data_IF_996298183283
#
_entry.id   IF_996298183283
#
_cell.length_a   1.000
_cell.length_b   1.000
_cell.length_c   1.000
_cell.angle_alpha   90.00
_cell.angle_beta   90.00
_cell.angle_gamma   90.00
#
_symmetry.space_group_name_H-M   'P 1'
#
loop_
_entity.id
_entity.type
_entity.pdbx_description
1 polymer ?
#
# COMPACT_ATOMS: atom_id res chain seq x y z
N UNK A 1 -10.71 5.73 -11.62
CA UNK A 1 -9.89 6.67 -12.17
C UNK A 1 -10.29 6.75 -13.56
N UNK A 2 -10.36 8.03 -13.81
CA UNK A 2 -10.96 8.88 -14.86
C UNK A 2 -9.70 8.72 -16.37
N UNK A 3 -8.97 7.49 -16.39
CA UNK A 3 -7.85 7.35 -17.23
C UNK A 3 -8.79 7.09 -18.51
N UNK A 4 -8.65 7.96 -19.93
CA UNK A 4 -9.61 6.91 -20.92
C UNK A 4 -8.36 6.72 -21.85
N UNK A 5 -8.64 4.81 -22.45
CA UNK A 5 -7.56 4.65 -22.98
C UNK A 5 -7.05 4.85 -24.30
N UNK A 6 -7.66 6.17 -24.83
CA UNK A 6 -6.94 6.54 -26.01
C UNK A 6 -5.90 7.25 -25.54
N UNK A 7 -5.81 7.78 -24.19
CA UNK A 7 -4.10 8.33 -23.87
C UNK A 7 -3.03 7.22 -23.46
N UNK A 8 -3.27 6.25 -23.54
CA UNK A 8 -2.21 5.10 -23.75
C UNK A 8 -1.42 4.68 -24.31
N UNK A 9 -0.43 4.60 -24.44
CA UNK A 9 0.71 4.50 -25.17
C UNK A 9 0.41 2.28 -25.62
N UNK A 10 0.82 2.10 -26.98
CA UNK A 10 0.41 0.77 -26.89
C UNK A 10 1.83 0.10 -26.11
N UNK A 11 1.77 -0.95 -25.59
CA UNK A 11 2.45 -2.11 -24.63
C UNK A 11 2.25 -3.36 -25.63
N UNK A 12 3.89 -4.03 -25.62
CA UNK A 12 3.97 -5.35 -26.39
C UNK A 12 3.93 -6.56 -24.80
N UNK A 13 3.58 -7.76 -24.65
CA UNK A 13 3.92 -8.81 -24.24
C UNK A 13 3.08 -8.53 -23.03
N UNK A 14 3.04 -9.77 -22.93
CA UNK A 14 2.30 -9.98 -21.50
C UNK A 14 3.14 -9.73 -20.00
N UNK A 15 2.58 -9.54 -18.62
CA UNK A 15 3.36 -9.30 -17.77
C UNK A 15 3.12 -10.32 -16.69
N UNK A 16 3.71 -10.98 -15.85
CA UNK A 16 3.64 -12.35 -15.16
C UNK A 16 3.68 -11.68 -13.55
N UNK A 17 2.71 -12.30 -13.13
CA UNK A 17 2.42 -12.20 -12.09
C UNK A 17 2.88 -13.27 -10.78
N UNK A 18 2.36 -13.72 -9.42
CA UNK A 18 3.21 -14.61 -8.86
C UNK A 18 2.42 -16.15 -9.01
N UNK A 19 1.34 -16.12 -9.66
CA UNK A 19 0.90 -17.10 -9.97
C UNK A 19 1.09 -17.88 -11.46
N UNK A 20 2.51 -16.75 -12.42
CA UNK A 20 2.52 -17.37 -13.69
C UNK A 20 1.82 -17.19 -14.57
N UNK A 21 0.55 -16.77 -14.45
CA UNK A 21 -0.23 -16.59 -15.60
C UNK A 21 -0.25 -15.55 -16.52
N UNK A 22 0.10 -15.37 -17.50
CA UNK A 22 0.29 -13.81 -18.01
C UNK A 22 -1.03 -13.09 -18.30
N UNK A 23 -1.15 -11.64 -17.79
CA UNK A 23 -1.78 -10.28 -17.89
C UNK A 23 -1.80 -9.64 -18.96
N UNK A 24 -2.80 -9.43 -19.41
CA UNK A 24 -2.48 -8.61 -20.42
C UNK A 24 -2.64 -7.52 -20.12
N UNK A 25 -1.86 -6.71 -21.16
CA UNK A 25 -1.68 -5.24 -20.71
C UNK A 25 -2.52 -4.42 -22.06
N UNK A 26 -2.91 -3.47 -21.12
CA UNK A 26 -3.77 -2.68 -22.25
C UNK A 26 -2.97 -1.65 -22.72
N UNK A 27 -1.43 -0.88 -22.07
CA UNK A 27 -0.79 -0.16 -22.38
C UNK A 27 -0.01 0.66 -21.66
N UNK A 28 0.58 1.24 -21.90
CA UNK A 28 1.19 2.07 -20.68
C UNK A 28 0.82 3.28 -20.97
N UNK A 29 1.28 4.61 -19.67
CA UNK A 29 0.91 5.34 -19.24
C UNK A 29 1.96 6.45 -18.60
N UNK A 30 2.59 7.57 -18.76
CA UNK A 30 3.43 8.83 -17.49
C UNK A 30 2.18 9.46 -16.45
N UNK A 31 2.36 9.37 -15.36
CA UNK A 31 1.79 9.78 -14.40
C UNK A 31 2.79 10.61 -13.56
N UNK A 32 2.05 11.71 -13.18
CA UNK A 32 2.90 12.35 -12.38
C UNK A 32 2.44 12.00 -10.74
N UNK A 33 3.60 11.79 -9.88
CA UNK A 33 3.09 10.52 -8.73
C UNK A 33 3.61 11.91 -7.56
N UNK A 34 3.07 12.09 -6.60
CA UNK A 34 3.39 12.92 -5.79
C UNK A 34 3.49 11.95 -4.05
N UNK A 35 4.60 11.74 -3.44
CA UNK A 35 4.60 11.33 -1.89
C UNK A 35 4.48 12.31 -1.17
N UNK A 36 4.13 12.18 -0.01
CA UNK A 36 4.15 13.26 1.21
C UNK A 36 3.36 13.79 1.70
N UNK A 37 3.06 15.04 2.34
CA UNK A 37 2.53 16.16 2.24
C UNK A 37 2.92 17.43 2.93
N UNK A 38 2.55 18.45 2.43
CA UNK A 38 3.00 19.64 2.62
C UNK A 38 3.39 20.23 4.20
N UNK A 39 5.09 20.81 3.86
CA UNK A 39 5.66 21.13 2.90
C UNK A 39 6.79 19.73 2.38
N UNK A 40 6.50 18.43 2.89
CA UNK A 40 7.58 17.39 2.72
C UNK A 40 6.67 16.42 1.57
N UNK A 41 6.62 17.39 0.01
CA UNK A 41 6.24 16.02 -1.01
C UNK A 41 7.03 16.21 -1.86
N UNK A 42 7.16 15.10 -2.38
CA UNK A 42 8.16 14.85 -3.34
C UNK A 42 7.31 14.24 -4.78
N UNK A 43 7.62 15.35 -5.82
CA UNK A 43 6.81 14.32 -6.87
C UNK A 43 7.91 13.94 -8.63
N UNK A 44 7.44 13.28 -8.52
CA UNK A 44 8.50 12.63 -10.11
C UNK A 44 7.11 11.91 -10.88
N UNK A 45 7.67 12.09 -12.55
CA UNK A 45 7.04 11.31 -13.44
C UNK A 45 6.90 9.83 -13.67
N UNK A 46 6.08 9.53 -13.74
CA UNK A 46 6.17 7.51 -13.38
C UNK A 46 6.03 6.61 -14.60
N UNK A 47 6.25 5.86 -15.33
CA UNK A 47 5.62 4.98 -16.50
C UNK A 47 5.43 3.81 -15.49
N UNK A 48 3.87 4.08 -15.70
CA UNK A 48 2.82 2.93 -15.52
C UNK A 48 2.53 2.19 -16.75
N UNK A 49 2.64 0.66 -16.49
CA UNK A 49 2.04 -0.39 -17.38
C UNK A 49 -0.17 -0.37 -17.18
N UNK A 50 -0.60 -0.03 -17.67
CA UNK A 50 -2.03 -0.23 -17.70
C UNK A 50 -2.51 -1.96 -17.93
N UNK A 51 -3.23 -2.34 -17.04
CA UNK A 51 -3.70 -3.82 -17.24
C UNK A 51 -5.57 -3.85 -16.69
N UNK A 52 -6.30 -4.55 -17.53
CA UNK A 52 -7.20 -4.69 -17.77
C UNK A 52 -7.49 -6.00 -16.92
N UNK A 53 -7.59 -5.79 -15.90
CA UNK A 53 -8.21 -7.56 -15.00
C UNK A 53 -8.66 -7.18 -13.29
N UNK A 54 -9.94 -7.86 -13.31
CA UNK A 54 -10.46 -7.81 -12.40
C UNK A 54 -9.16 -7.93 -11.10
N UNK A 55 -9.30 -6.97 -10.26
CA UNK A 55 -7.93 -6.59 -9.05
C UNK A 55 -9.09 -5.84 -7.97
N UNK A 56 -8.77 -6.17 -6.16
CA UNK A 56 -9.07 -5.76 -5.30
C UNK A 56 -8.08 -4.37 -5.06
N UNK A 57 -6.89 -4.17 -5.85
CA UNK A 57 -5.87 -3.06 -5.78
C UNK A 57 -6.08 -2.28 -7.20
N UNK A 58 -6.10 -1.01 -6.77
CA UNK A 58 -6.12 -0.50 -7.98
C UNK A 58 -4.36 0.31 -8.74
N UNK A 59 -3.80 0.31 -8.11
CA UNK A 59 -2.44 -0.17 -8.69
C UNK A 59 -1.04 -0.64 -7.78
N UNK A 60 -0.09 -1.27 -8.32
CA UNK A 60 1.04 -1.76 -7.61
C UNK A 60 2.39 -1.20 -8.02
N UNK A 61 3.16 -0.76 -6.84
CA UNK A 61 4.25 0.70 -6.54
C UNK A 61 5.34 -0.95 -6.50
N UNK A 62 5.55 -1.11 -8.01
CA UNK A 62 7.03 -1.70 -7.51
C UNK A 62 8.45 -1.13 -6.90
N UNK A 63 9.79 -1.86 -7.14
CA UNK A 63 10.36 -1.29 -7.09
C UNK A 63 11.21 -0.15 -7.79
N UNK A 64 10.72 0.25 -9.16
CA UNK A 64 11.12 1.52 -9.67
C UNK A 64 10.57 2.68 -9.14
N UNK A 65 9.34 2.57 -8.68
CA UNK A 65 9.03 3.99 -8.32
C UNK A 65 9.37 4.10 -6.51
N UNK A 66 9.75 2.96 -5.54
CA UNK A 66 10.43 2.77 -4.46
C UNK A 66 12.00 3.44 -4.67
N UNK A 67 12.34 2.96 -5.49
CA UNK A 67 13.81 3.49 -5.77
C UNK A 67 14.10 4.95 -6.48
N UNK A 68 12.98 5.41 -7.05
CA UNK A 68 12.49 7.28 -7.47
C UNK A 68 12.30 7.81 -6.46
N UNK A 69 11.35 7.05 -5.45
CA UNK A 69 11.11 8.01 -3.95
C UNK A 69 12.27 7.51 -2.70
N UNK A 70 13.40 6.52 -3.33
CA UNK A 70 13.97 6.49 -2.19
C UNK A 70 13.46 6.36 -1.03
N UNK A 71 12.72 5.01 -1.00
CA UNK A 71 11.90 4.71 -0.01
C UNK A 71 12.63 3.73 0.63
N UNK A 72 12.75 4.38 2.52
CA UNK A 72 12.87 3.14 3.50
C UNK A 72 12.04 2.22 3.80
N UNK A 73 11.69 0.98 3.76
CA UNK A 73 10.60 0.24 3.98
C UNK A 73 10.98 0.17 5.66
N UNK A 74 10.26 0.52 6.54
CA UNK A 74 10.23 0.28 8.19
C UNK A 74 9.17 -0.86 8.22
N UNK A 75 9.32 -1.98 9.04
CA UNK A 75 8.34 -3.05 9.80
C UNK A 75 8.90 -2.94 11.38
N UNK A 76 7.31 -2.23 11.75
CA UNK A 76 7.68 -2.42 13.32
C UNK A 76 6.61 -4.04 13.75
N UNK A 77 7.10 -4.55 14.40
CA UNK A 77 6.12 -5.91 14.93
C UNK A 77 5.48 -4.90 15.97
N UNK A 78 4.70 -5.13 16.06
CA UNK A 78 3.51 -4.58 17.31
C UNK A 78 3.27 -6.12 18.41
N UNK A 79 4.03 -6.07 19.12
CA UNK A 79 3.76 -7.13 20.61
C UNK A 79 2.47 -5.83 21.25
N UNK A 80 1.48 -6.94 21.05
CA UNK A 80 0.47 -6.90 22.18
C UNK A 80 1.07 -7.24 23.26
N UNK A 81 0.98 -6.25 23.98
CA UNK A 81 1.33 -6.74 25.89
C UNK A 81 -0.55 -6.52 26.30
N UNK A 82 -0.92 -6.89 26.50
CA UNK A 82 -2.06 -7.32 27.82
C UNK A 82 -2.03 -6.34 28.66
N UNK A 83 -2.73 -5.74 28.94
CA UNK A 83 -2.32 -4.58 30.31
C UNK A 83 -3.47 -5.02 31.21
N UNK A 84 -2.86 -5.79 32.37
CA UNK A 84 -3.46 -6.19 33.57
C UNK A 84 -4.57 -5.60 33.90
N UNK A 85 -5.15 -5.65 34.76
CA UNK A 85 -6.33 -5.32 35.26
C UNK A 85 -6.02 -5.57 36.35
N UNK A 86 -5.30 -5.18 37.23
CA UNK A 86 -5.36 -5.12 39.06
C UNK A 86 -6.43 -3.81 39.40
N UNK A 87 -7.43 -3.69 39.73
CA UNK A 87 -8.35 -2.88 40.67
C UNK A 87 -8.18 -3.55 42.23
N UNK A 88 -7.40 -3.55 42.52
CA UNK A 88 -7.62 -3.58 44.03
C UNK A 88 -9.13 -3.25 44.38
N UNK A 89 -10.16 -3.97 45.04
CA UNK A 89 -11.36 -2.91 45.90
C UNK A 89 -10.71 -3.71 47.40
N UNK A 90 -9.94 -3.03 48.45
CA UNK A 90 -10.14 -3.66 49.95
C UNK A 90 -11.63 -3.53 49.90
N UNK A 91 -12.77 -4.44 50.61
CA UNK A 91 -13.60 -4.29 51.35
C UNK A 91 -13.40 -5.20 53.10
N UNK A 92 -12.93 -4.07 53.69
CA UNK A 92 -12.64 -4.30 54.94
C UNK A 92 -14.61 -3.99 55.46
N UNK A 93 -15.16 -5.29 56.11
CA UNK A 93 -16.44 -5.38 56.48
C UNK A 93 -16.21 -6.66 58.04
N UNK A 94 -17.11 -5.91 59.21
CA UNK A 94 -17.21 -7.16 59.97
C UNK A 94 -17.45 -8.42 60.51
N UNK A 95 -17.29 -8.96 61.42
CA UNK A 95 -17.60 -10.15 61.16
C UNK A 95 -18.67 -10.62 62.25
N UNK A 96 -19.39 -11.92 62.44
CA UNK A 96 -20.36 -12.06 63.72
C UNK A 96 -20.28 -13.87 63.41
N UNK A 97 -20.22 -14.39 64.85
CA UNK A 97 -20.58 -15.75 65.04
C UNK A 97 -19.07 -16.23 65.05
#
# INVERSE_FOLDING_TARGET
MGIQRQNLRPASGPIYGFNGAPVSVAGTLTLPVTLGEFPRQVSHDVQFVAVDTESPYNAIFGRPLQTAFQTTFSSSSRSQATKDASSAVELDDAGDD
#
